data_IF_039099480113
#
_entry.id   IF_039099480113
#
_cell.length_a   1.000
_cell.length_b   1.000
_cell.length_c   1.000
_cell.angle_alpha   90.00
_cell.angle_beta   90.00
_cell.angle_gamma   90.00
#
_symmetry.space_group_name_H-M   'P 1'
#
loop_
_entity.id
_entity.type
_entity.pdbx_description
1 polymer ?
#
# COMPACT_ATOMS: atom_id res chain seq x y z
N UNK A 1 -28.92 -14.37 47.00
CA UNK A 1 -28.84 -13.89 45.13
C UNK A 1 -28.63 -12.79 45.22
N UNK A 2 -29.66 -11.91 45.33
CA UNK A 2 -29.34 -9.92 45.32
C UNK A 2 -27.91 -9.36 45.13
N UNK A 3 -27.50 -9.85 46.29
CA UNK A 3 -25.76 -9.63 46.25
C UNK A 3 -24.84 -10.34 45.49
N UNK A 4 -24.75 -11.23 45.16
CA UNK A 4 -24.30 -11.93 44.48
C UNK A 4 -24.37 -11.56 42.78
N UNK A 5 -25.57 -11.46 42.14
CA UNK A 5 -25.90 -10.26 40.98
C UNK A 5 -25.01 -9.13 40.74
N UNK A 6 -25.79 -8.40 41.91
CA UNK A 6 -24.98 -6.91 41.83
C UNK A 6 -23.45 -6.85 41.74
N UNK A 7 -22.88 -8.19 42.65
CA UNK A 7 -21.06 -7.51 42.32
C UNK A 7 -20.62 -8.11 41.18
N UNK A 8 -22.12 -9.24 40.61
CA UNK A 8 -21.48 -9.92 39.31
C UNK A 8 -21.59 -8.86 37.78
N UNK A 9 -22.99 -7.88 38.28
CA UNK A 9 -22.81 -6.83 37.87
C UNK A 9 -22.14 -5.64 37.58
N UNK A 10 -21.08 -5.37 38.31
CA UNK A 10 -20.53 -4.21 38.35
C UNK A 10 -19.19 -4.91 38.02
N UNK A 11 -18.67 -6.08 37.99
CA UNK A 11 -17.60 -6.55 37.56
C UNK A 11 -17.51 -6.58 36.08
N UNK A 12 -19.18 -7.13 35.53
CA UNK A 12 -18.89 -6.86 33.87
C UNK A 12 -18.84 -5.58 33.46
N UNK A 13 -19.43 -4.85 34.13
CA UNK A 13 -19.55 -3.11 34.14
C UNK A 13 -18.21 -2.77 33.84
N UNK A 14 -17.20 -2.78 35.00
CA UNK A 14 -15.88 -2.40 34.85
C UNK A 14 -15.05 -2.97 33.77
N UNK A 15 -15.37 -4.34 33.21
CA UNK A 15 -14.81 -5.12 32.09
C UNK A 15 -15.62 -4.43 31.16
N UNK A 16 -16.55 -4.45 30.82
CA UNK A 16 -16.80 -3.30 29.14
C UNK A 16 -15.86 -2.12 29.29
N UNK A 17 -16.07 -1.27 30.44
CA UNK A 17 -15.67 0.20 30.59
C UNK A 17 -14.49 -0.30 29.56
N UNK A 18 -13.24 -0.97 30.79
CA UNK A 18 -11.81 -1.08 30.15
C UNK A 18 -11.40 -1.13 28.70
N UNK A 19 -12.71 -2.40 28.24
CA UNK A 19 -12.12 -3.09 27.01
C UNK A 19 -12.81 -2.04 25.47
N UNK A 20 -14.17 -0.84 26.33
CA UNK A 20 -14.74 -0.27 25.54
C UNK A 20 -13.66 0.59 24.45
N UNK A 21 -12.78 1.29 24.60
CA UNK A 21 -11.74 1.79 23.18
C UNK A 21 -11.51 0.82 22.17
N UNK A 22 -11.20 -0.57 22.44
CA UNK A 22 -10.78 -1.56 21.75
C UNK A 22 -12.01 -1.77 21.13
N UNK A 23 -13.27 -1.90 21.49
CA UNK A 23 -14.57 -1.72 20.88
C UNK A 23 -14.80 -0.76 19.70
N UNK A 24 -15.10 0.20 20.35
CA UNK A 24 -15.03 1.49 19.47
C UNK A 24 -14.04 1.48 18.16
N UNK A 25 -12.77 0.90 18.15
CA UNK A 25 -11.39 1.11 17.13
C UNK A 25 -11.85 -0.08 16.20
N UNK A 26 -12.87 -1.22 16.95
CA UNK A 26 -13.18 -2.45 16.01
C UNK A 26 -13.95 -1.74 14.98
N UNK A 27 -14.72 -1.11 15.38
CA UNK A 27 -15.65 -0.43 14.61
C UNK A 27 -15.61 0.14 13.46
N UNK A 28 -14.75 1.33 14.09
CA UNK A 28 -13.98 2.51 12.97
C UNK A 28 -13.06 1.75 12.24
N UNK A 29 -12.49 0.53 12.12
CA UNK A 29 -11.51 -0.71 11.70
C UNK A 29 -12.68 -0.63 10.57
N UNK A 30 -13.73 -1.55 10.91
CA UNK A 30 -14.91 -2.16 9.61
C UNK A 30 -14.57 -0.97 8.73
N UNK A 31 -15.24 0.26 9.45
CA UNK A 31 -15.96 1.66 8.52
C UNK A 31 -14.65 2.18 7.42
N UNK A 32 -13.45 2.01 7.64
CA UNK A 32 -12.21 2.05 7.09
C UNK A 32 -12.60 1.09 5.69
N UNK A 33 -11.89 0.07 6.15
CA UNK A 33 -12.45 -1.54 5.67
C UNK A 33 -13.38 -1.13 4.08
N UNK A 34 -14.80 -0.49 5.09
CA UNK A 34 -15.69 -0.70 3.78
C UNK A 34 -15.48 0.95 3.24
N UNK A 35 -15.07 1.68 3.46
CA UNK A 35 -15.13 2.86 2.29
C UNK A 35 -13.69 3.16 2.11
N UNK A 36 -12.52 2.53 1.77
CA UNK A 36 -11.36 2.81 1.55
C UNK A 36 -10.80 1.67 1.12
N UNK A 37 -11.14 0.09 2.28
CA UNK A 37 -10.23 -0.81 2.18
C UNK A 37 -10.23 -1.60 1.00
N UNK A 38 -9.54 -2.22 0.05
CA UNK A 38 -9.06 -2.88 -1.28
C UNK A 38 -8.79 -2.16 -2.42
N UNK A 39 -9.35 -2.33 -3.35
CA UNK A 39 -9.01 -2.10 -4.88
C UNK A 39 -10.02 -1.42 -5.26
N UNK A 40 -9.71 -0.14 -5.59
CA UNK A 40 -10.17 1.17 -6.52
C UNK A 40 -9.71 1.26 -7.81
N UNK A 41 -10.74 1.40 -8.62
CA UNK A 41 -10.48 1.43 -10.01
C UNK A 41 -10.66 2.74 -10.47
N UNK A 42 -9.84 3.51 -11.13
CA UNK A 42 -10.27 4.64 -11.85
C UNK A 42 -10.40 5.19 -13.57
N UNK A 43 -9.45 4.37 -13.58
CA UNK A 43 -9.03 4.07 -15.35
C UNK A 43 -8.13 2.71 -15.39
N UNK A 44 -7.28 2.69 -16.85
CA UNK A 44 -7.01 1.92 -17.40
C UNK A 44 -5.35 1.61 -17.39
N UNK A 45 -4.49 0.80 -16.82
CA UNK A 45 -2.76 0.87 -17.06
C UNK A 45 -2.44 0.21 -17.62
N UNK A 46 -2.24 0.77 -19.18
CA UNK A 46 -1.55 -0.46 -20.30
C UNK A 46 -0.07 -1.24 -19.48
N UNK A 47 0.25 -2.50 -20.25
CA UNK A 47 0.99 -3.10 -19.98
C UNK A 47 2.24 -2.71 -20.87
N UNK A 48 3.97 -2.66 -20.10
CA UNK A 48 5.14 -2.34 -21.34
C UNK A 48 4.97 -0.60 -21.67
N UNK A 49 4.51 -0.44 -20.98
CA UNK A 49 4.92 1.32 -20.70
C UNK A 49 5.93 1.83 -19.94
N UNK A 50 6.21 3.05 -20.08
CA UNK A 50 7.16 3.83 -19.51
C UNK A 50 6.59 4.63 -18.05
N UNK A 51 7.83 3.84 -16.75
CA UNK A 51 6.95 4.84 -15.50
C UNK A 51 7.78 5.74 -14.81
N UNK A 52 7.08 6.51 -14.31
CA UNK A 52 8.44 7.86 -13.69
C UNK A 52 8.48 7.40 -12.38
N UNK A 53 9.42 7.17 -12.05
CA UNK A 53 9.94 6.80 -10.26
C UNK A 53 9.12 7.84 -9.49
N UNK A 54 8.80 7.41 -8.16
CA UNK A 54 8.25 8.29 -7.29
C UNK A 54 9.01 9.79 -6.20
N UNK A 55 10.70 9.43 -6.58
CA UNK A 55 11.56 9.91 -6.00
C UNK A 55 12.76 9.60 -6.63
N UNK A 56 13.57 10.01 -5.82
CA UNK A 56 15.42 10.00 -5.90
C UNK A 56 16.03 8.74 -5.12
N UNK A 57 15.39 8.02 -4.54
CA UNK A 57 16.17 6.53 -4.05
C UNK A 57 15.82 5.37 -4.46
N UNK A 58 16.88 4.84 -4.87
CA UNK A 58 16.96 3.56 -5.35
C UNK A 58 15.08 2.49 -5.43
N UNK A 59 15.08 2.74 -4.14
CA UNK A 59 13.82 1.97 -4.46
C UNK A 59 12.71 2.20 -5.10
N UNK A 60 12.68 3.77 -5.78
CA UNK A 60 11.75 4.13 -6.28
C UNK A 60 11.86 3.68 -7.54
N UNK A 61 12.61 3.88 -8.42
CA UNK A 61 13.03 2.92 -9.82
C UNK A 61 13.02 1.51 -9.55
N UNK A 62 13.59 0.98 -8.56
CA UNK A 62 13.21 -0.63 -8.45
C UNK A 62 11.22 -0.91 -8.00
N UNK A 63 11.33 -0.45 -7.32
CA UNK A 63 9.21 -1.08 -7.30
C UNK A 63 8.87 -1.21 -8.49
N UNK A 64 8.49 -0.57 -9.50
CA UNK A 64 7.58 -0.76 -10.89
C UNK A 64 7.75 -1.73 -11.32
N UNK A 65 8.93 -2.39 -11.11
CA UNK A 65 9.83 -3.26 -11.68
C UNK A 65 8.92 -4.99 -11.30
N UNK A 66 8.55 -5.11 -10.20
CA UNK A 66 7.87 -5.85 -9.36
C UNK A 66 6.96 -6.10 -10.21
N UNK A 67 5.83 -5.13 -10.79
CA UNK A 67 4.93 -5.76 -11.37
C UNK A 67 5.06 -6.31 -12.83
N UNK A 68 6.34 -6.69 -13.28
CA UNK A 68 6.60 -7.63 -14.43
C UNK A 68 6.35 -7.10 -15.71
N UNK A 69 5.71 -6.12 -16.12
CA UNK A 69 5.09 -5.45 -17.33
C UNK A 69 5.20 -4.05 -17.58
N UNK A 70 6.86 -3.73 -16.85
CA UNK A 70 6.86 -2.16 -17.08
C UNK A 70 8.22 -2.18 -18.28
N UNK A 71 8.03 -1.00 -19.31
CA UNK A 71 9.50 -1.52 -20.09
C UNK A 71 10.63 -0.42 -19.91
N UNK A 72 10.48 0.49 -18.78
CA UNK A 72 11.47 1.27 -18.53
C UNK A 72 11.13 2.24 -16.98
N UNK A 73 11.36 2.37 -16.53
CA UNK A 73 11.62 3.24 -15.57
C UNK A 73 11.83 4.68 -15.82
N UNK A 74 11.76 5.78 -15.55
CA UNK A 74 12.48 7.18 -15.70
C UNK A 74 12.99 7.92 -14.44
N UNK A 75 13.76 7.48 -13.83
CA UNK A 75 14.63 7.90 -12.55
C UNK A 75 15.26 9.04 -12.79
N UNK A 76 15.36 10.02 -11.44
CA UNK A 76 16.26 11.17 -11.63
C UNK A 76 16.92 10.80 -10.08
N UNK A 77 17.79 10.88 -10.05
CA UNK A 77 19.07 10.89 -8.62
C UNK A 77 19.12 12.02 -8.20
N UNK A 78 19.73 11.61 -6.91
CA UNK A 78 20.03 12.87 -5.71
C UNK A 78 20.96 14.10 -6.54
N UNK A 79 21.69 14.23 -7.94
CA UNK A 79 22.37 15.05 -8.28
C UNK A 79 21.55 15.56 -9.38
N UNK A 80 20.50 15.76 -9.73
CA UNK A 80 19.44 15.88 -11.03
C UNK A 80 19.80 15.11 -11.98
N UNK A 81 20.51 13.77 -12.63
CA UNK A 81 20.52 13.37 -13.27
C UNK A 81 19.54 12.32 -13.58
N UNK A 82 19.04 12.24 -15.40
CA UNK A 82 17.62 11.63 -15.34
C UNK A 82 18.54 9.72 -16.30
N UNK A 83 18.03 9.60 -16.12
CA UNK A 83 18.15 8.30 -16.88
C UNK A 83 16.80 7.18 -16.73
N UNK A 84 16.71 6.84 -18.07
CA UNK A 84 15.55 5.86 -18.48
C UNK A 84 16.21 4.24 -17.65
N UNK A 85 16.18 3.75 -16.89
CA UNK A 85 16.04 2.59 -15.98
C UNK A 85 15.32 1.20 -17.35
N UNK A 86 16.23 0.03 -17.26
CA UNK A 86 15.90 -0.86 -17.60
C UNK A 86 15.95 -2.29 -16.49
N UNK A 87 15.35 -2.80 -16.14
CA UNK A 87 15.24 -4.55 -15.64
C UNK A 87 16.34 -5.75 -16.84
N UNK A 88 16.74 -5.97 -16.29
CA UNK A 88 17.46 -7.27 -17.28
C UNK A 88 17.17 -8.44 -16.35
N UNK A 89 16.23 -9.01 -16.99
CA UNK A 89 16.01 -10.73 -16.39
C UNK A 89 16.80 -11.48 -16.03
N UNK A 90 16.61 -11.75 -14.42
CA UNK A 90 18.06 -12.66 -13.57
C UNK A 90 17.57 -13.99 -14.10
N UNK A 91 18.12 -14.78 -14.04
CA UNK A 91 17.71 -16.29 -14.00
C UNK A 91 17.87 -17.18 -12.82
N UNK A 92 18.24 -16.21 -11.41
CA UNK A 92 18.37 -16.53 -10.19
C UNK A 92 17.18 -15.44 -9.34
N UNK A 93 17.05 -16.16 -8.03
CA UNK A 93 16.39 -15.60 -7.41
C UNK A 93 17.03 -14.31 -6.34
N UNK A 94 17.60 -13.85 -7.61
CA UNK A 94 17.82 -11.96 -6.83
C UNK A 94 17.49 -10.86 -7.64
N UNK A 95 17.48 -9.73 -6.84
CA UNK A 95 16.71 -8.97 -7.88
C UNK A 95 17.62 -8.50 -8.88
N UNK A 96 16.45 -8.05 -9.89
CA UNK A 96 17.11 -7.98 -11.56
C UNK A 96 18.22 -7.09 -11.41
N UNK A 97 19.41 -7.41 -12.58
CA UNK A 97 20.42 -5.78 -12.58
C UNK A 97 19.42 -5.05 -13.02
N UNK A 98 19.62 -3.75 -12.75
CA UNK A 98 19.37 -2.59 -13.65
C UNK A 98 20.54 -1.86 -14.35
N UNK A 99 20.30 -1.91 -15.89
CA UNK A 99 20.82 -1.00 -16.89
C UNK A 99 20.36 0.47 -17.10
N UNK A 100 20.84 1.59 -16.58
CA UNK A 100 20.70 2.95 -16.56
C UNK A 100 21.39 3.55 -17.98
N UNK A 101 20.10 4.14 -18.73
CA UNK A 101 20.56 4.69 -20.06
C UNK A 101 20.35 6.27 -19.88
N UNK A 102 21.54 7.32 -20.22
CA UNK A 102 20.48 8.42 -20.58
C UNK A 102 18.86 8.47 -21.59
N UNK A 103 18.01 9.30 -20.63
CA UNK A 103 16.93 9.73 -21.29
C UNK A 103 16.31 9.98 -22.70
N UNK A 104 15.64 8.99 -22.93
CA UNK A 104 15.28 8.65 -24.12
C UNK A 104 14.25 9.39 -24.73
N UNK A 105 13.72 10.67 -24.88
CA UNK A 105 12.72 11.70 -25.04
C UNK A 105 12.09 11.38 -26.13
N UNK A 106 12.11 10.18 -26.77
CA UNK A 106 11.47 10.07 -27.82
C UNK A 106 10.37 9.35 -26.50
N UNK A 107 10.16 8.58 -25.76
CA UNK A 107 9.48 7.35 -24.91
C UNK A 107 8.93 8.65 -23.83
N UNK A 108 7.53 8.07 -23.42
CA UNK A 108 6.79 8.88 -22.18
C UNK A 108 6.50 7.92 -21.24
N UNK A 109 6.89 8.76 -19.92
CA UNK A 109 6.71 8.10 -18.67
C UNK A 109 5.14 8.54 -18.33
N UNK A 110 4.43 7.44 -18.26
CA UNK A 110 3.12 7.75 -18.03
C UNK A 110 2.22 7.16 -16.95
N UNK A 111 3.20 6.52 -16.21
CA UNK A 111 2.56 6.28 -14.83
C UNK A 111 3.21 6.25 -13.64
N UNK A 112 3.21 6.63 -12.66
CA UNK A 112 3.86 6.26 -11.05
C UNK A 112 3.44 5.69 -10.42
N UNK A 113 4.41 4.93 -9.95
CA UNK A 113 3.81 3.98 -8.17
C UNK A 113 4.50 4.64 -6.96
N UNK A 114 3.36 4.49 -6.05
CA UNK A 114 3.41 5.00 -4.89
C UNK A 114 3.31 4.19 -3.83
N UNK A 115 3.73 3.98 -2.81
CA UNK A 115 3.86 3.54 -1.49
C UNK A 115 3.70 3.69 -0.24
N UNK A 116 2.62 4.22 0.23
CA UNK A 116 2.47 5.23 1.61
C UNK A 116 2.03 4.15 2.46
N UNK A 117 2.47 4.27 3.71
CA UNK A 117 2.36 3.90 4.63
C UNK A 117 2.12 4.80 6.29
N UNK A 118 0.65 5.15 6.37
CA UNK A 118 0.53 5.84 7.35
C UNK A 118 -0.75 5.44 8.27
N UNK A 119 -0.44 6.09 9.45
CA UNK A 119 -0.91 6.17 10.84
C UNK A 119 -1.98 6.85 10.79
N UNK A 120 -3.19 6.48 10.71
CA UNK A 120 -4.57 6.86 10.93
C UNK A 120 -4.89 7.79 11.74
N UNK A 121 -4.86 9.44 11.61
CA UNK A 121 -4.88 10.21 12.49
C UNK A 121 -6.38 10.29 13.27
N UNK A 122 -5.83 10.54 14.82
CA UNK A 122 -6.50 10.31 15.75
C UNK A 122 -6.94 8.71 16.42
N UNK A 123 -6.29 7.79 15.52
CA UNK A 123 -6.43 5.91 16.05
C UNK A 123 -5.28 5.82 16.42
N UNK A 124 -5.06 5.13 17.48
CA UNK A 124 -3.75 4.72 18.09
C UNK A 124 -3.45 3.36 17.82
N UNK A 125 -4.13 2.58 17.14
CA UNK A 125 -4.26 1.28 16.62
C UNK A 125 -4.44 0.70 15.01
N UNK A 126 -5.00 2.23 14.14
CA UNK A 126 -5.13 1.75 12.89
C UNK A 126 -3.90 2.43 12.50
N UNK A 127 -3.65 1.48 11.44
CA UNK A 127 -2.56 1.98 10.10
C UNK A 127 -2.95 1.48 8.66
N UNK A 128 -2.56 2.17 7.79
CA UNK A 128 -3.02 1.77 6.42
C UNK A 128 -1.76 1.88 5.52
N UNK A 129 -1.79 0.75 4.90
CA UNK A 129 -0.59 0.96 3.89
C UNK A 129 -1.47 0.94 2.51
N UNK A 130 -1.38 1.94 1.67
CA UNK A 130 -1.59 2.11 0.06
C UNK A 130 -0.86 1.69 -1.07
N UNK A 131 -1.11 1.05 -2.03
CA UNK A 131 0.16 1.49 -3.33
C UNK A 131 -1.61 2.01 -4.32
N UNK A 132 -0.28 3.01 -4.69
CA UNK A 132 -1.36 3.75 -5.42
C UNK A 132 -0.65 3.88 -6.70
N UNK A 133 -1.13 3.71 -8.06
CA UNK A 133 -1.14 4.04 -9.31
C UNK A 133 -1.36 5.43 -9.66
N UNK A 134 -0.64 6.27 -9.70
CA UNK A 134 -0.85 7.65 -10.38
C UNK A 134 -0.79 7.97 -12.04
N UNK A 135 -0.70 9.03 -12.84
CA UNK A 135 -0.84 9.43 -13.92
C UNK A 135 0.67 10.20 -13.95
N UNK A 136 1.34 10.31 -14.74
CA UNK A 136 2.85 10.67 -14.54
C UNK A 136 2.57 12.51 -14.80
N UNK A 137 1.42 12.55 -16.08
CA UNK A 137 1.04 13.95 -16.41
C UNK A 137 0.22 14.88 -15.76
N UNK A 138 -0.50 13.91 -15.17
CA UNK A 138 -1.62 15.10 -14.50
C UNK A 138 -1.96 14.61 -12.77
N UNK A 139 -0.57 13.69 -12.41
CA UNK A 139 -1.07 13.21 -10.83
C UNK A 139 -1.97 12.66 -10.48
N UNK A 140 -3.35 12.50 -11.28
CA UNK A 140 -4.31 11.63 -11.17
C UNK A 140 -4.50 10.46 -11.03
N UNK A 141 -4.52 10.19 -9.94
CA UNK A 141 -4.91 8.39 -9.36
C UNK A 141 -5.97 7.72 -10.23
N UNK A 142 -5.23 6.52 -10.58
CA UNK A 142 -5.34 5.20 -11.75
C UNK A 142 -5.73 4.30 -11.11
N UNK A 143 -5.69 4.02 -10.04
CA UNK A 143 -5.61 2.54 -9.33
C UNK A 143 -5.11 2.96 -7.72
N UNK A 144 -6.04 2.61 -6.66
CA UNK A 144 -5.43 2.64 -5.31
C UNK A 144 -5.54 1.36 -4.76
N UNK A 145 -4.83 0.59 -4.20
CA UNK A 145 -4.99 -0.34 -3.15
C UNK A 145 -4.40 0.02 -2.04
N UNK A 146 -5.76 0.21 -1.06
CA UNK A 146 -5.24 0.43 0.56
C UNK A 146 -6.08 -0.82 1.18
N UNK A 147 -4.60 -1.21 2.51
CA UNK A 147 -4.88 -2.39 3.79
C UNK A 147 -5.14 -1.63 4.46
N UNK A 148 -6.05 -1.96 5.21
CA UNK A 148 -6.18 -0.99 6.57
C UNK A 148 -5.77 -2.00 7.65
N UNK A 149 -4.75 -2.13 8.77
CA UNK A 149 -4.43 -2.92 9.46
C UNK A 149 -5.31 -2.19 11.33
N UNK A 150 -5.40 -3.14 11.79
CA UNK A 150 -5.80 -2.43 13.08
C UNK A 150 -5.39 -3.88 14.39
N UNK A 151 -4.30 -2.98 15.22
CA UNK A 151 -3.81 -3.75 16.17
C UNK A 151 -4.84 -4.40 17.45
N UNK A 152 -4.61 -5.54 17.70
CA UNK A 152 -5.41 -5.93 18.91
C UNK A 152 -5.44 -5.36 20.37
N UNK A 153 -3.81 -5.67 20.68
CA UNK A 153 -3.12 -4.93 21.47
C UNK A 153 -1.85 -4.05 21.21
N UNK A 154 -1.62 -3.43 22.37
CA UNK A 154 -0.62 -2.63 22.23
C UNK A 154 0.75 -3.53 22.26
N UNK A 155 1.51 -2.92 21.52
CA UNK A 155 2.48 -3.74 20.92
C UNK A 155 2.92 -5.37 20.55
N UNK A 156 1.66 -5.43 20.46
CA UNK A 156 1.56 -7.78 19.90
C UNK A 156 1.13 -7.66 18.35
N UNK A 157 1.78 -8.53 18.02
CA UNK A 157 1.42 -9.35 16.59
C UNK A 157 0.33 -9.76 15.94
N UNK A 158 -0.69 -9.57 16.77
CA UNK A 158 -2.41 -9.73 16.72
C UNK A 158 -2.33 -8.49 16.07
N UNK A 159 -2.48 -8.47 14.61
CA UNK A 159 -2.73 -7.63 13.75
C UNK A 159 -4.44 -7.75 12.97
N UNK A 160 -5.82 -7.27 12.89
CA UNK A 160 -6.14 -7.33 11.77
C UNK A 160 -6.58 -6.57 10.66
N UNK A 161 -6.49 -7.04 9.12
CA UNK A 161 -6.16 -6.57 8.23
C UNK A 161 -7.46 -7.15 7.58
N UNK A 162 -7.86 -5.76 6.75
CA UNK A 162 -9.21 -5.75 5.53
C UNK A 162 -9.05 -6.90 5.02
N UNK A 163 -9.97 -8.02 4.70
CA UNK A 163 -9.90 -9.25 4.26
C UNK A 163 -9.52 -9.59 2.99
N UNK A 164 -10.04 -8.01 2.22
CA UNK A 164 -9.23 -8.30 0.69
C UNK A 164 -7.88 -8.23 0.27
N UNK A 165 -6.98 -8.82 0.58
CA UNK A 165 -5.33 -8.78 0.54
C UNK A 165 -4.87 -9.81 -0.56
N UNK A 166 -4.53 -9.17 -1.60
CA UNK A 166 -3.39 -9.93 -2.72
C UNK A 166 -2.26 -10.16 -1.70
N UNK A 167 -1.70 -10.77 -1.79
CA UNK A 167 -0.74 -11.24 -0.23
C UNK A 167 1.22 -11.81 -1.52
N UNK A 168 1.01 -11.66 -2.59
CA UNK A 168 1.84 -11.68 -3.75
C UNK A 168 1.61 -10.57 -4.40
N UNK A 169 3.49 -10.12 -5.03
CA UNK A 169 3.60 -9.34 -6.26
C UNK A 169 2.85 -9.84 -7.54
N UNK A 170 2.72 -10.92 -7.73
CA UNK A 170 1.85 -11.72 -9.29
C UNK A 170 0.31 -11.11 -8.80
N UNK A 171 -0.33 -11.51 -7.67
CA UNK A 171 -1.52 -10.78 -7.55
C UNK A 171 -1.61 -9.48 -7.86
N UNK A 172 -0.57 -8.51 -7.12
CA UNK A 172 -0.81 -7.17 -7.85
C UNK A 172 -0.85 -6.77 -9.06
N UNK A 173 -0.17 -7.35 -9.29
CA UNK A 173 0.32 -7.10 -11.39
C UNK A 173 -0.61 -7.57 -11.60
N UNK A 174 -1.51 -8.65 -11.70
CA UNK A 174 -2.82 -9.10 -12.24
C UNK A 174 -3.81 -7.72 -11.82
N UNK A 175 -4.20 -7.28 -10.71
CA UNK A 175 -4.48 -6.61 -10.25
C UNK A 175 -4.92 -5.11 -10.86
N UNK A 176 -3.35 -5.00 -11.12
CA UNK A 176 -2.88 -3.23 -12.22
C UNK A 176 -3.25 -3.49 -13.35
N UNK A 177 -2.93 -4.71 -14.36
CA UNK A 177 -3.16 -4.73 -15.86
C UNK A 177 -4.41 -5.39 -16.40
N UNK A 178 -5.65 -5.69 -15.73
CA UNK A 178 -6.80 -6.14 -15.73
C UNK A 178 -7.29 -5.30 -16.61
#
# INVERSE_FOLDING_TARGET
MRGFLIKLGLIFGVVIIWFWPNIQGYYRFKQYCAREGGLQVYGKVLPNQGWLAAGTDPKDYKAPFYLGKVAFVRYQDATGARFDVYAKPNPWPKDPDYIFQAVDRSKSALYILKYENELIPNELRLGSNKIIVLSAKDNKKIISYTNVAYSLFLNEPSTEYCSRMPLAGKEISEIIYK
#
